data_IF_376999767209
#
_entry.id   IF_376999767209
#
_cell.length_a   1.000
_cell.length_b   1.000
_cell.length_c   1.000
_cell.angle_alpha   90.00
_cell.angle_beta   90.00
_cell.angle_gamma   90.00
#
_symmetry.space_group_name_H-M   'P 1'
#
loop_
_entity.id
_entity.type
_entity.pdbx_description
1 polymer ?
#
# COMPACT_ATOMS: atom_id res chain seq x y z
N UNK A 1 -6.52 -55.37 15.52
CA UNK A 1 -6.49 -54.38 14.70
C UNK A 1 -7.47 -53.12 14.99
N UNK A 2 -8.49 -53.43 15.18
CA UNK A 2 -9.24 -51.88 16.24
C UNK A 2 -8.56 -51.12 16.83
N UNK A 3 -7.36 -51.99 17.94
CA UNK A 3 -6.72 -50.82 18.36
C UNK A 3 -5.87 -49.68 18.29
N UNK A 4 -5.12 -50.56 16.95
CA UNK A 4 -3.83 -49.90 16.61
C UNK A 4 -4.37 -48.78 15.54
N UNK A 5 -5.82 -48.74 15.05
CA UNK A 5 -6.57 -47.65 13.97
C UNK A 5 -7.03 -46.66 14.68
N UNK A 6 -7.37 -46.71 15.95
CA UNK A 6 -7.68 -45.69 17.24
C UNK A 6 -6.21 -44.87 17.70
N UNK A 7 -5.13 -45.40 17.59
CA UNK A 7 -3.94 -44.71 18.36
C UNK A 7 -3.71 -43.74 16.88
N UNK A 8 -4.07 -44.21 15.40
CA UNK A 8 -3.35 -43.47 14.33
C UNK A 8 -4.49 -42.34 14.16
N UNK A 9 -5.86 -42.29 14.49
CA UNK A 9 -6.69 -41.30 14.25
C UNK A 9 -6.36 -40.21 15.68
N UNK A 10 -5.66 -41.34 16.69
CA UNK A 10 -5.46 -39.92 17.60
C UNK A 10 -3.96 -38.94 17.30
N UNK A 11 -2.95 -39.46 16.61
CA UNK A 11 -1.93 -39.31 15.77
C UNK A 11 -2.19 -38.30 14.99
N UNK A 12 -3.09 -38.11 13.90
CA UNK A 12 -3.41 -37.55 12.84
C UNK A 12 -4.21 -36.65 13.62
N UNK A 13 -4.79 -36.02 14.87
CA UNK A 13 -5.44 -34.92 15.67
C UNK A 13 -4.59 -34.25 16.08
N UNK A 14 -3.84 -34.27 16.51
CA UNK A 14 -2.58 -33.76 17.53
C UNK A 14 -1.83 -33.39 16.36
N UNK A 15 -1.14 -33.69 14.99
CA UNK A 15 -0.73 -32.98 13.79
C UNK A 15 -1.51 -31.86 13.60
N UNK A 16 -2.75 -32.31 13.69
CA UNK A 16 -3.22 -30.80 12.77
C UNK A 16 -3.63 -29.77 14.14
N UNK A 17 -3.33 -29.82 15.37
CA UNK A 17 -3.64 -29.18 16.84
C UNK A 17 -1.62 -28.30 16.11
N UNK A 18 -0.76 -28.82 15.70
CA UNK A 18 0.08 -28.44 15.83
C UNK A 18 0.68 -27.66 15.12
N UNK A 19 0.32 -27.42 13.69
CA UNK A 19 0.09 -26.61 12.66
C UNK A 19 0.23 -25.02 13.35
N UNK A 20 1.49 -24.61 13.21
CA UNK A 20 2.11 -23.57 14.36
C UNK A 20 1.12 -22.41 13.49
N UNK A 21 0.30 -21.64 13.81
CA UNK A 21 -0.44 -20.20 13.44
C UNK A 21 0.89 -19.59 13.14
N UNK A 22 0.96 -19.16 12.07
CA UNK A 22 1.78 -18.25 11.32
C UNK A 22 1.10 -17.24 11.39
N UNK A 23 1.79 -16.54 12.98
CA UNK A 23 1.51 -15.20 12.90
C UNK A 23 2.08 -14.45 12.09
N UNK A 24 0.91 -14.03 10.92
CA UNK A 24 0.43 -13.25 9.55
C UNK A 24 0.93 -11.81 10.32
N UNK A 25 2.53 -11.66 10.06
CA UNK A 25 3.20 -10.03 10.72
C UNK A 25 2.21 -9.34 9.65
N UNK A 26 1.80 -8.36 10.34
CA UNK A 26 1.00 -7.72 10.16
C UNK A 26 2.18 -6.43 9.20
N UNK A 27 2.17 -6.45 7.89
CA UNK A 27 3.23 -5.15 7.49
C UNK A 27 2.25 -3.87 6.99
N UNK A 28 2.69 -2.97 7.60
CA UNK A 28 2.04 -1.91 7.09
C UNK A 28 2.82 -0.49 6.34
N UNK A 29 3.32 -0.49 5.18
CA UNK A 29 3.81 0.62 4.83
C UNK A 29 3.48 2.05 4.41
N UNK A 30 4.06 2.93 5.39
CA UNK A 30 3.57 4.44 5.20
C UNK A 30 4.51 4.94 4.45
N UNK A 31 4.41 5.67 3.10
CA UNK A 31 4.95 6.50 2.18
C UNK A 31 4.11 7.51 2.81
N UNK A 32 5.46 8.94 3.37
CA UNK A 32 4.92 10.65 3.40
C UNK A 32 5.69 11.18 2.40
N UNK A 33 4.87 12.80 2.69
CA UNK A 33 5.44 13.44 1.98
C UNK A 33 5.52 13.48 0.52
N UNK A 34 5.15 12.50 0.32
CA UNK A 34 4.83 12.66 -0.89
C UNK A 34 4.69 13.70 -1.84
N UNK A 35 5.51 14.06 -3.23
CA UNK A 35 5.14 15.13 -4.27
C UNK A 35 4.09 15.15 -4.84
N UNK A 36 2.87 15.98 -5.26
CA UNK A 36 2.17 15.70 -6.35
C UNK A 36 2.82 16.62 -7.65
N UNK A 37 2.45 16.14 -8.76
CA UNK A 37 3.00 16.88 -10.09
C UNK A 37 1.92 18.07 -10.44
N UNK A 38 0.83 17.81 -9.66
CA UNK A 38 -0.24 19.15 -10.52
C UNK A 38 -0.11 20.35 -9.31
N UNK A 39 0.40 20.23 -8.53
CA UNK A 39 0.31 21.33 -6.93
C UNK A 39 1.46 20.98 -5.75
N UNK A 40 2.70 21.61 -5.97
CA UNK A 40 3.44 22.02 -5.01
C UNK A 40 3.20 21.89 -4.03
N UNK A 41 2.39 22.48 -3.38
CA UNK A 41 1.19 22.82 -1.79
C UNK A 41 0.77 21.45 -1.73
N UNK A 42 0.25 20.79 -2.46
CA UNK A 42 -0.36 19.37 -1.70
C UNK A 42 0.71 18.36 -1.67
N UNK A 43 0.75 17.36 -0.80
CA UNK A 43 1.24 16.40 -0.50
C UNK A 43 0.86 14.94 0.17
N UNK A 44 0.88 13.84 -0.84
CA UNK A 44 0.28 12.74 -0.42
C UNK A 44 0.80 11.84 0.61
N UNK A 45 0.05 11.05 0.91
CA UNK A 45 0.84 10.13 2.08
C UNK A 45 -0.39 8.89 1.33
N UNK A 46 0.36 7.72 1.50
CA UNK A 46 0.13 6.67 1.19
C UNK A 46 0.39 5.50 2.53
N UNK A 47 -0.71 4.71 2.72
CA UNK A 47 -0.87 3.59 3.50
C UNK A 47 -0.90 2.21 3.37
N UNK A 48 -0.49 1.41 3.14
CA UNK A 48 -0.54 0.62 2.10
C UNK A 48 -0.22 -0.52 3.59
N UNK A 49 -1.30 -1.02 3.60
CA UNK A 49 -1.95 -2.33 4.41
C UNK A 49 -1.98 -3.86 3.78
N UNK A 50 -0.80 -4.72 3.56
CA UNK A 50 -0.10 -5.80 3.19
C UNK A 50 -1.41 -6.93 3.54
N UNK A 51 -1.77 -6.78 4.99
CA UNK A 51 -3.13 -7.43 5.43
C UNK A 51 -4.03 -7.43 5.23
N UNK A 52 -4.61 -6.41 4.92
CA UNK A 52 -5.95 -6.26 4.64
C UNK A 52 -6.32 -6.23 3.04
N UNK A 53 -4.78 -5.65 2.35
CA UNK A 53 -4.78 -5.45 0.86
C UNK A 53 -5.67 -4.82 0.76
N UNK A 54 -5.02 -3.18 0.89
CA UNK A 54 -5.99 -2.12 1.06
C UNK A 54 -4.53 -0.94 0.96
N UNK A 55 -4.67 0.00 0.13
CA UNK A 55 -4.22 1.01 0.31
C UNK A 55 -4.77 2.29 -0.03
N UNK A 56 -4.45 2.90 0.96
CA UNK A 56 -5.11 4.45 1.60
C UNK A 56 -4.47 5.55 1.36
N UNK A 57 -5.00 6.60 0.63
CA UNK A 57 -4.56 8.05 -0.48
C UNK A 57 -4.84 8.92 0.66
N UNK A 58 -4.05 9.87 1.47
CA UNK A 58 -4.21 10.40 2.29
C UNK A 58 -3.80 12.39 1.34
N UNK A 59 -4.52 13.23 1.11
CA UNK A 59 -3.88 14.58 0.71
C UNK A 59 -4.16 15.76 1.66
N UNK A 60 -2.36 15.83 1.85
CA UNK A 60 -2.40 16.95 2.73
C UNK A 60 -2.34 17.99 2.14
N UNK A 61 -2.90 19.19 2.82
CA UNK A 61 -2.93 20.74 1.99
C UNK A 61 -1.76 21.49 3.23
N UNK A 62 -0.82 22.57 2.46
CA UNK A 62 -0.76 23.19 3.55
C UNK A 62 -1.39 24.74 2.92
N UNK A 63 -2.21 24.95 4.02
CA UNK A 63 -2.76 26.34 3.75
C UNK A 63 -1.62 27.21 4.31
N UNK A 64 -1.98 28.29 2.97
CA UNK A 64 -0.76 29.39 2.90
C UNK A 64 -1.55 30.35 3.33
N UNK A 65 -0.80 31.47 3.78
CA UNK A 65 -1.97 33.01 4.14
C UNK A 65 -0.81 33.83 3.70
N UNK A 66 -0.93 34.47 3.09
CA UNK A 66 -0.04 36.35 3.18
C UNK A 66 -0.41 37.61 3.12
N UNK A 67 0.74 37.17 4.30
CA UNK A 67 0.59 38.57 5.41
C UNK A 67 1.72 39.50 4.72
N UNK A 68 1.07 40.68 4.42
CA UNK A 68 2.09 41.79 3.87
C UNK A 68 3.10 41.25 2.62
N UNK A 69 2.80 40.85 2.07
CA UNK A 69 3.65 39.91 0.85
C UNK A 69 4.59 39.17 0.89
N UNK A 70 4.24 38.26 2.01
CA UNK A 70 5.09 37.29 2.68
C UNK A 70 4.27 36.09 2.80
N UNK A 71 4.57 34.92 1.68
CA UNK A 71 4.12 33.37 2.33
C UNK A 71 4.48 32.82 3.94
N UNK A 72 3.48 32.26 4.07
CA UNK A 72 3.24 31.98 5.58
C UNK A 72 2.86 31.12 5.71
N UNK A 73 3.55 29.61 5.75
CA UNK A 73 2.39 28.45 6.19
C UNK A 73 1.97 28.27 7.76
N UNK A 74 0.83 28.37 7.25
CA UNK A 74 -0.26 28.05 9.11
C UNK A 74 -0.27 26.79 9.21
N UNK A 75 -0.52 26.07 8.67
CA UNK A 75 -1.23 24.97 8.85
C UNK A 75 -1.22 23.52 8.02
N UNK A 76 -0.69 22.34 8.22
CA UNK A 76 -1.19 21.15 7.18
C UNK A 76 -2.41 20.56 7.94
N UNK A 77 -3.24 20.36 7.04
CA UNK A 77 -4.40 20.18 6.87
C UNK A 77 -4.89 18.69 6.01
N UNK A 78 -5.27 17.54 6.65
CA UNK A 78 -5.54 16.44 5.84
C UNK A 78 -6.93 17.03 5.20
N UNK A 79 -7.12 16.75 3.95
CA UNK A 79 -8.36 17.18 3.29
C UNK A 79 -9.04 15.80 3.05
N UNK A 80 -8.61 15.13 2.49
CA UNK A 80 -9.77 13.84 1.59
C UNK A 80 -8.51 12.67 1.86
N UNK A 81 -9.62 11.42 1.99
CA UNK A 81 -9.15 10.05 2.11
C UNK A 81 -10.08 9.05 0.67
N UNK A 82 -8.55 8.58 0.37
CA UNK A 82 -9.13 7.70 -0.64
C UNK A 82 -8.25 6.19 -0.92
N UNK A 83 -9.28 5.41 -0.76
CA UNK A 83 -9.15 3.93 -0.52
C UNK A 83 -9.49 3.05 -1.71
N UNK A 84 -8.45 2.46 -1.95
CA UNK A 84 -8.42 1.26 -2.74
C UNK A 84 -7.90 -0.32 -2.41
N UNK A 85 -7.80 -1.21 -3.36
CA UNK A 85 -7.54 -2.67 -3.27
C UNK A 85 -5.86 -2.76 -3.43
N UNK A 86 -5.55 -3.65 -3.27
CA UNK A 86 -4.11 -3.27 -3.95
C UNK A 86 -3.76 -5.18 -3.62
N UNK A 87 -2.82 -5.47 -4.10
CA UNK A 87 -2.33 -6.54 -4.52
C UNK A 87 -0.47 -6.55 -4.55
N UNK A 88 0.06 -7.98 -4.31
CA UNK A 88 1.39 -8.07 -4.51
C UNK A 88 2.27 -9.08 -5.70
N UNK A 89 2.69 -8.34 -6.40
CA UNK A 89 3.71 -9.43 -7.19
C UNK A 89 4.79 -8.69 -7.56
N UNK A 90 5.73 -9.85 -7.44
CA UNK A 90 7.25 -9.84 -7.71
C UNK A 90 7.82 -8.73 -7.11
N UNK A 91 7.41 -8.61 -5.65
CA UNK A 91 7.65 -7.47 -4.57
C UNK A 91 8.07 -6.36 -5.04
N UNK A 92 6.57 -6.34 -5.89
CA UNK A 92 6.03 -4.82 -5.94
C UNK A 92 4.50 -5.18 -5.41
N UNK A 93 3.58 -3.75 -5.24
CA UNK A 93 2.18 -3.60 -4.91
C UNK A 93 2.05 -2.75 -5.85
N UNK A 94 0.90 -3.20 -6.26
CA UNK A 94 0.12 -2.98 -7.18
C UNK A 94 -1.22 -2.12 -6.75
N UNK A 95 -2.16 -1.44 -7.38
CA UNK A 95 -3.33 -0.96 -7.01
C UNK A 95 -4.05 -1.84 -8.14
N UNK A 96 -5.42 -2.39 -7.41
CA UNK A 96 -6.41 -3.01 -8.50
C UNK A 96 -6.66 -2.20 -10.40
N UNK A 97 -6.37 -2.96 -10.73
CA UNK A 97 -6.64 -2.28 -12.27
C UNK A 97 -7.63 -1.71 -12.56
N UNK A 98 -7.89 -0.74 -13.08
CA UNK A 98 -8.52 0.15 -13.45
C UNK A 98 -8.79 0.63 -14.71
N UNK A 99 -10.07 0.31 -15.27
CA UNK A 99 -10.40 0.68 -17.01
C UNK A 99 -11.02 -1.02 -17.53
N UNK A 100 -10.71 -1.27 -18.84
CA UNK A 100 -11.21 -2.05 -19.76
C UNK A 100 -10.12 -2.92 -19.82
N UNK A 101 -10.00 -4.41 -20.07
CA UNK A 101 -9.25 -5.02 -20.24
C UNK A 101 -7.67 -4.76 -21.19
N UNK A 102 -7.68 -3.86 -22.40
CA UNK A 102 -7.23 -3.33 -23.56
C UNK A 102 -6.82 -2.50 -22.86
N UNK A 103 -6.98 -1.47 -21.85
CA UNK A 103 -6.56 -0.57 -21.38
C UNK A 103 -7.20 -0.15 -20.15
N UNK A 104 -5.41 0.16 -19.21
CA UNK A 104 -6.26 0.48 -18.00
C UNK A 104 -5.05 0.87 -17.09
N UNK A 105 -4.92 1.43 -16.12
CA UNK A 105 -4.03 2.13 -15.10
C UNK A 105 -4.01 1.35 -14.00
N UNK A 106 -2.93 1.61 -13.22
CA UNK A 106 -2.55 0.63 -12.19
C UNK A 106 -0.96 1.91 -11.18
N UNK A 107 -1.82 2.15 -10.17
CA UNK A 107 -0.46 2.83 -9.26
C UNK A 107 0.48 1.12 -8.59
N UNK A 108 1.94 1.67 -9.49
CA UNK A 108 2.91 0.81 -8.81
C UNK A 108 3.30 1.34 -7.50
N UNK A 109 3.54 0.76 -6.81
CA UNK A 109 4.88 0.62 -5.58
C UNK A 109 5.72 -0.40 -5.65
N UNK A 110 7.06 0.20 -5.51
CA UNK A 110 7.96 -1.05 -5.45
C UNK A 110 8.95 -0.66 -3.85
N UNK A 111 8.42 -1.75 -3.30
CA UNK A 111 9.02 -2.45 -1.67
C UNK A 111 10.53 -1.49 -1.39
N UNK A 112 10.54 -0.56 -0.27
CA UNK A 112 11.51 -0.14 0.25
C UNK A 112 12.18 0.86 -1.17
N UNK A 113 11.09 1.38 -1.80
CA UNK A 113 11.70 2.94 -2.53
C UNK A 113 10.34 4.21 -2.58
N UNK A 114 11.15 5.07 -2.91
CA UNK A 114 10.60 6.33 -2.49
C UNK A 114 9.79 6.81 -3.75
N UNK A 115 10.04 5.87 -4.59
CA UNK A 115 9.16 6.62 -5.94
C UNK A 115 7.63 5.91 -5.91
N UNK A 116 7.02 6.40 -6.51
CA UNK A 116 5.71 5.75 -7.10
C UNK A 116 5.33 6.14 -8.67
N UNK A 117 5.03 5.07 -9.04
CA UNK A 117 5.16 5.11 -10.64
C UNK A 117 2.96 4.90 -11.30
N UNK A 118 3.19 5.37 -11.79
CA UNK A 118 1.78 5.01 -12.87
C UNK A 118 2.64 3.78 -14.18
N UNK A 119 1.66 2.68 -14.16
CA UNK A 119 1.68 2.03 -15.40
C UNK A 119 0.40 2.12 -15.67
N UNK A 120 0.41 2.16 -17.06
CA UNK A 120 -0.56 1.83 -18.08
C UNK A 120 -0.54 1.39 -19.27
N UNK A 121 -1.50 0.51 -19.39
CA UNK A 121 -1.71 -0.54 -20.64
C UNK A 121 -2.65 0.27 -21.56
N UNK A 122 -2.03 0.29 -22.95
CA UNK A 122 -2.73 0.88 -24.08
C UNK A 122 -2.45 -0.56 -25.34
N UNK A 123 -4.07 -0.93 -25.67
CA UNK A 123 -2.82 -2.20 -26.72
C UNK A 123 -2.19 -2.98 -26.51
N UNK A 124 -2.39 -3.71 -25.44
CA UNK A 124 -1.19 -4.41 -25.71
C UNK A 124 0.43 -3.66 -24.96
N UNK A 125 0.39 -2.57 -25.37
CA UNK A 125 1.90 -1.36 -24.87
C UNK A 125 1.46 -1.13 -23.61
N UNK A 126 2.63 -1.60 -23.02
CA UNK A 126 3.15 -0.84 -21.30
C UNK A 126 3.95 0.33 -21.54
N UNK A 127 2.80 1.13 -20.46
CA UNK A 127 3.49 2.91 -20.28
C UNK A 127 4.25 2.96 -18.97
N UNK A 128 5.23 2.94 -18.15
CA UNK A 128 5.60 3.12 -16.79
C UNK A 128 6.10 4.84 -16.20
N UNK A 129 5.51 5.50 -15.61
CA UNK A 129 5.63 7.25 -15.92
C UNK A 129 5.77 7.46 -14.14
N UNK A 130 6.77 7.53 -13.25
CA UNK A 130 7.13 7.96 -12.19
C UNK A 130 5.92 9.24 -12.07
N UNK A 131 5.47 9.33 -11.01
CA UNK A 131 4.38 10.54 -10.61
C UNK A 131 4.54 10.87 -9.49
N UNK A 132 5.19 10.51 -8.05
CA UNK A 132 5.89 11.00 -7.26
C UNK A 132 6.99 10.62 -6.14
N UNK A 133 7.88 11.29 -5.82
CA UNK A 133 8.65 10.81 -4.81
C UNK A 133 8.01 11.37 -3.52
N UNK A 134 8.32 10.34 -2.88
CA UNK A 134 8.35 10.33 -1.07
C UNK A 134 9.52 11.04 -0.92
N UNK A 135 9.63 11.54 0.37
CA UNK A 135 10.58 11.90 1.30
C UNK A 135 10.92 10.54 2.46
N UNK A 136 10.17 10.40 3.11
CA UNK A 136 9.92 9.31 4.07
C UNK A 136 9.09 8.00 3.90
N UNK A 137 9.86 6.73 4.05
CA UNK A 137 9.20 5.47 3.71
C UNK A 137 9.76 4.68 5.10
N UNK A 138 8.49 4.33 5.56
CA UNK A 138 8.49 3.70 7.61
C UNK A 138 7.55 2.70 6.72
N UNK A 139 7.91 1.11 7.89
CA UNK A 139 7.86 0.14 7.81
C UNK A 139 7.29 -0.63 9.21
N UNK A 140 6.09 -0.75 9.68
CA UNK A 140 5.51 -1.05 10.59
C UNK A 140 5.58 -2.45 10.36
N UNK A 141 5.64 -3.56 11.12
CA UNK A 141 5.54 -4.73 11.83
C UNK A 141 4.62 -4.80 13.19
N UNK A 142 3.26 -5.06 12.97
CA UNK A 142 2.41 -5.28 14.25
C UNK A 142 2.78 -6.66 15.45
N UNK A 143 3.79 -7.10 15.76
CA UNK A 143 4.09 -7.75 16.49
C UNK A 143 2.52 -8.47 17.30
N UNK A 144 1.84 -8.96 16.72
CA UNK A 144 0.60 -10.14 17.65
C UNK A 144 1.47 -10.43 18.69
#
# INVERSE_FOLDING_TARGET
LLKKMRKIKYLVFLFFIILPYQNLKSEIIIMSACDDQQDEFLKNEYILNLNELIMTRNYIYKEKTYQKHKLTDLSVKKSNSYVRNIYEEDGKIFTYKHGYPQFYTQILFEKGKQNIFIKTVLNDEEGISKISTCKKVEKFKEES
#
